data_IF_588877018379
#
_entry.id   IF_588877018379
#
_cell.length_a   1.000
_cell.length_b   1.000
_cell.length_c   1.000
_cell.angle_alpha   90.00
_cell.angle_beta   90.00
_cell.angle_gamma   90.00
#
_symmetry.space_group_name_H-M   'P 1'
#
loop_
_entity.id
_entity.type
_entity.pdbx_description
1 polymer ?
#
# COMPACT_ATOMS: atom_id res chain seq x y z
N UNK A 1 25.89 33.14 -11.06
CA UNK A 1 24.35 33.14 -10.89
C UNK A 1 23.83 32.15 -11.89
N UNK A 2 23.89 30.16 -11.38
CA UNK A 2 23.86 29.17 -12.27
C UNK A 2 21.99 29.52 -12.41
N UNK A 3 21.74 30.01 -13.70
CA UNK A 3 20.38 29.79 -14.01
C UNK A 3 20.02 28.30 -14.33
N UNK A 4 19.51 27.71 -12.74
CA UNK A 4 18.57 26.60 -13.23
C UNK A 4 17.60 26.88 -14.01
N UNK A 5 17.13 26.30 -15.03
CA UNK A 5 16.36 26.60 -15.97
C UNK A 5 15.56 25.10 -15.50
N UNK A 6 14.55 25.17 -14.93
CA UNK A 6 13.56 24.58 -14.57
C UNK A 6 12.89 23.96 -15.54
N UNK A 7 13.19 22.64 -15.95
CA UNK A 7 12.50 21.86 -16.73
C UNK A 7 10.93 22.48 -16.90
N UNK A 8 10.65 22.24 -17.94
CA UNK A 8 8.99 23.19 -18.16
C UNK A 8 8.42 21.45 -18.51
N UNK A 9 7.39 21.29 -17.54
CA UNK A 9 6.45 19.92 -17.90
C UNK A 9 5.43 20.80 -18.17
N UNK A 10 4.77 19.90 -19.32
CA UNK A 10 3.29 20.05 -19.46
C UNK A 10 2.37 19.17 -18.40
N UNK A 11 1.33 20.05 -18.35
CA UNK A 11 0.45 19.43 -17.32
C UNK A 11 0.56 18.05 -17.49
N UNK A 12 0.34 17.31 -18.17
CA UNK A 12 0.21 15.93 -19.11
C UNK A 12 1.57 14.93 -18.02
N UNK A 13 2.68 15.63 -18.40
CA UNK A 13 3.74 15.28 -17.80
C UNK A 13 3.91 15.06 -16.33
N UNK A 14 3.40 16.18 -15.75
CA UNK A 14 3.37 16.24 -14.27
C UNK A 14 1.84 15.35 -13.74
N UNK A 15 0.88 14.99 -14.15
CA UNK A 15 -0.54 14.33 -13.96
C UNK A 15 0.21 12.93 -13.93
N UNK A 16 1.16 12.34 -14.73
CA UNK A 16 1.92 10.99 -15.18
C UNK A 16 3.20 10.62 -14.05
N UNK A 17 3.64 11.96 -13.71
CA UNK A 17 4.81 11.91 -12.61
C UNK A 17 3.67 11.51 -11.25
N UNK A 18 2.60 12.01 -10.71
CA UNK A 18 2.11 11.92 -9.50
C UNK A 18 1.51 10.41 -9.63
N UNK A 19 1.14 9.99 -10.74
CA UNK A 19 0.61 8.72 -10.79
C UNK A 19 1.46 7.62 -10.51
N UNK A 20 2.76 7.73 -11.42
CA UNK A 20 3.70 7.01 -11.11
C UNK A 20 4.42 7.06 -9.85
N UNK A 21 4.63 7.62 -8.95
CA UNK A 21 5.30 8.12 -7.93
C UNK A 21 4.19 7.15 -6.88
N UNK A 22 3.00 7.29 -6.57
CA UNK A 22 2.03 6.89 -5.78
C UNK A 22 2.32 5.40 -6.52
N UNK A 23 2.70 5.24 -7.61
CA UNK A 23 2.53 3.34 -7.83
C UNK A 23 3.97 3.18 -7.29
N UNK A 24 5.15 3.98 -6.96
CA UNK A 24 5.95 3.70 -6.72
C UNK A 24 6.14 3.35 -5.04
N UNK A 25 5.14 4.27 -4.34
CA UNK A 25 4.87 3.51 -3.14
C UNK A 25 4.36 2.88 -2.68
N UNK A 26 2.68 3.05 -3.15
CA UNK A 26 2.35 1.50 -2.87
C UNK A 26 3.05 0.25 -2.68
N UNK A 27 3.87 0.30 -4.06
CA UNK A 27 4.25 -1.20 -4.63
C UNK A 27 5.37 -1.74 -3.40
N UNK A 28 6.08 -0.15 -2.73
CA UNK A 28 6.78 -0.53 -1.74
C UNK A 28 6.59 -0.85 -0.09
N UNK A 29 4.99 0.26 0.23
CA UNK A 29 4.59 -0.37 1.07
C UNK A 29 3.60 -1.61 1.13
N UNK A 30 3.06 -2.32 0.30
CA UNK A 30 2.58 -3.78 0.02
C UNK A 30 3.23 -5.00 0.06
N UNK A 31 5.00 -4.44 -0.25
CA UNK A 31 5.25 -5.40 -0.36
C UNK A 31 6.36 -6.13 0.66
N UNK A 32 5.99 -4.69 1.41
CA UNK A 32 7.19 -4.73 3.05
C UNK A 32 5.67 -5.63 4.04
N UNK A 33 4.02 -5.60 3.61
CA UNK A 33 3.03 -5.94 4.87
C UNK A 33 3.18 -7.23 5.24
N UNK A 34 3.23 -8.24 3.64
CA UNK A 34 3.79 -9.54 4.16
C UNK A 34 5.00 -9.68 5.48
N UNK A 35 6.10 -9.53 4.64
CA UNK A 35 7.19 -9.75 5.61
C UNK A 35 7.00 -9.17 7.55
N UNK A 36 6.03 -7.96 7.24
CA UNK A 36 5.86 -7.57 8.55
C UNK A 36 4.93 -8.61 9.32
N UNK A 37 3.92 -8.93 8.39
CA UNK A 37 2.48 -9.90 8.87
C UNK A 37 3.31 -11.35 9.54
N UNK A 38 3.94 -11.77 8.81
CA UNK A 38 4.28 -13.04 9.26
C UNK A 38 6.26 -13.01 10.37
N UNK A 39 6.60 -11.71 10.31
CA UNK A 39 7.74 -11.41 11.78
C UNK A 39 6.08 -11.33 13.22
N UNK A 40 5.31 -10.30 12.86
CA UNK A 40 4.53 -10.44 14.03
C UNK A 40 3.33 -11.57 14.53
N UNK A 41 3.51 -12.81 13.66
CA UNK A 41 2.95 -13.72 13.94
C UNK A 41 3.83 -14.88 14.22
N UNK A 42 5.00 -14.14 14.35
CA UNK A 42 6.35 -15.54 14.69
C UNK A 42 6.03 -14.60 16.24
N UNK A 43 6.35 -13.21 16.80
CA UNK A 43 6.57 -13.37 17.80
C UNK A 43 5.74 -13.40 18.88
N UNK A 44 4.20 -13.84 18.11
CA UNK A 44 2.83 -13.81 19.36
C UNK A 44 2.89 -15.44 19.17
N UNK A 45 3.71 -16.36 18.51
CA UNK A 45 3.86 -17.85 18.20
C UNK A 45 3.02 -18.32 19.35
N UNK A 46 4.21 -17.89 20.43
CA UNK A 46 3.61 -18.84 21.72
C UNK A 46 3.06 -17.88 22.84
N UNK A 47 1.81 -17.59 22.38
CA UNK A 47 0.93 -16.64 23.13
C UNK A 47 -0.45 -17.44 22.56
N UNK A 48 -0.80 -18.15 21.57
CA UNK A 48 -1.69 -18.47 20.77
C UNK A 48 -3.15 -18.98 22.03
N UNK A 49 -2.62 -19.26 23.22
CA UNK A 49 -3.72 -19.91 23.78
C UNK A 49 -4.65 -18.35 24.54
N UNK A 50 -3.81 -17.10 24.65
CA UNK A 50 -4.68 -15.83 24.97
C UNK A 50 -5.57 -15.94 24.08
N UNK A 51 -6.78 -15.53 24.22
CA UNK A 51 -7.72 -14.71 23.41
C UNK A 51 -7.27 -13.59 22.78
N UNK A 52 -6.60 -13.13 23.02
CA UNK A 52 -6.80 -11.87 22.31
C UNK A 52 -5.60 -11.87 21.56
N UNK A 53 -4.70 -12.25 21.77
CA UNK A 53 -3.40 -12.65 21.11
C UNK A 53 -3.59 -13.70 19.61
N UNK A 54 -4.79 -14.46 19.82
CA UNK A 54 -5.50 -15.61 18.69
C UNK A 54 -5.73 -14.63 17.94
N UNK A 55 -6.90 -13.34 18.29
CA UNK A 55 -7.78 -12.64 17.45
C UNK A 55 -7.01 -11.81 16.70
N UNK A 56 -5.68 -11.32 17.29
CA UNK A 56 -4.22 -10.08 16.27
C UNK A 56 -4.02 -11.17 15.41
N UNK A 57 -3.77 -12.33 15.60
CA UNK A 57 -3.19 -13.35 14.29
C UNK A 57 -3.93 -13.40 13.93
N UNK A 58 -5.61 -13.98 14.39
CA UNK A 58 -6.25 -14.20 12.87
C UNK A 58 -6.57 -12.77 11.69
N UNK A 59 -6.43 -11.47 12.41
CA UNK A 59 -6.59 -10.39 11.84
C UNK A 59 -5.14 -10.31 10.70
N UNK A 60 -4.17 -11.05 11.49
CA UNK A 60 -2.91 -10.34 10.26
C UNK A 60 -3.35 -11.28 9.68
N UNK A 61 -3.38 -12.88 9.66
CA UNK A 61 -3.92 -13.81 8.31
C UNK A 61 -5.22 -12.92 7.72
N UNK A 62 -5.99 -12.36 7.96
CA UNK A 62 -7.28 -11.84 7.24
C UNK A 62 -6.64 -10.98 6.57
N UNK A 63 -5.27 -9.94 6.95
CA UNK A 63 -4.67 -9.08 6.31
C UNK A 63 -3.65 -9.44 5.09
N UNK A 64 -2.70 -10.14 5.49
CA UNK A 64 -2.31 -10.98 4.58
C UNK A 64 -3.07 -11.47 3.48
N UNK A 65 -4.35 -12.14 3.03
CA UNK A 65 -4.84 -12.21 1.89
C UNK A 65 -5.53 -11.38 1.74
N UNK A 66 -6.22 -9.67 1.92
CA UNK A 66 -6.33 -9.58 1.27
C UNK A 66 -4.54 -8.34 0.76
N UNK A 67 -4.11 -8.21 1.21
CA UNK A 67 -2.75 -7.64 0.82
C UNK A 67 -2.37 -8.24 -0.85
N UNK A 68 -2.26 -9.73 -0.73
CA UNK A 68 -1.71 -10.63 -1.70
C UNK A 68 -2.83 -10.58 -2.67
N UNK A 69 -3.83 -10.19 -2.42
CA UNK A 69 -5.27 -9.84 -3.36
C UNK A 69 -4.88 -8.72 -4.23
N UNK A 70 -4.33 -7.40 -3.36
CA UNK A 70 -4.18 -6.06 -3.22
C UNK A 70 -2.68 -6.00 -4.60
N UNK A 71 -2.02 -6.93 -4.11
CA UNK A 71 -0.92 -7.09 -4.34
C UNK A 71 -0.90 -7.16 -6.42
N UNK A 72 -1.80 -8.25 -6.28
CA UNK A 72 -2.47 -8.72 -7.85
C UNK A 72 -2.98 -7.73 -8.60
N UNK A 73 -4.10 -6.80 -8.13
CA UNK A 73 -4.48 -5.87 -8.21
C UNK A 73 -3.43 -4.90 -8.50
N UNK A 74 -2.56 -4.17 -8.01
CA UNK A 74 -1.76 -3.44 -8.44
C UNK A 74 -0.67 -3.63 -9.28
N UNK A 75 -0.65 -4.80 -9.51
CA UNK A 75 0.17 -5.33 -10.78
C UNK A 75 -0.53 -5.18 -12.00
N UNK A 76 -1.85 -5.62 -11.97
CA UNK A 76 -2.95 -5.14 -13.08
C UNK A 76 -2.82 -3.77 -13.23
N UNK A 77 -2.72 -3.13 -12.30
CA UNK A 77 -3.01 -1.50 -12.50
C UNK A 77 -1.97 -1.41 -12.97
N UNK A 78 -0.97 -1.57 -12.53
CA UNK A 78 0.18 -0.78 -13.30
C UNK A 78 0.39 -1.12 -15.09
N UNK A 79 0.17 -2.52 -15.18
CA UNK A 79 0.10 -2.76 -16.69
C UNK A 79 -1.13 -1.81 -17.43
N UNK A 80 -2.19 -1.69 -16.86
CA UNK A 80 -3.57 -0.82 -17.55
C UNK A 80 -2.74 0.59 -17.74
N UNK A 81 -2.11 0.97 -16.80
CA UNK A 81 -1.63 2.51 -16.52
C UNK A 81 -0.42 2.37 -17.80
N UNK A 82 -0.12 1.86 -18.04
CA UNK A 82 1.16 2.09 -19.27
C UNK A 82 0.63 2.19 -20.42
N UNK A 83 -1.07 2.28 -20.76
CA UNK A 83 -1.67 2.63 -21.90
C UNK A 83 -1.90 4.05 -21.53
N UNK A 84 -1.76 4.96 -20.75
CA UNK A 84 -2.17 6.20 -20.90
C UNK A 84 -1.10 6.97 -21.21
N UNK A 85 0.03 6.24 -21.76
CA UNK A 85 1.07 6.99 -22.97
C UNK A 85 0.49 7.28 -23.83
N UNK A 86 -0.39 6.18 -24.52
CA UNK A 86 -0.95 6.38 -26.01
C UNK A 86 -2.01 6.68 -25.91
N UNK A 87 -2.47 7.47 -25.16
CA UNK A 87 -4.04 8.57 -24.95
C UNK A 87 -3.45 9.82 -25.94
N UNK A 88 -4.41 10.20 -26.17
CA UNK A 88 -3.98 11.42 -27.88
C UNK A 88 -5.42 12.48 -27.44
N UNK A 89 -6.38 12.08 -26.61
CA UNK A 89 -7.01 13.22 -26.65
C UNK A 89 -7.60 13.02 -24.88
N UNK A 90 -8.02 14.10 -24.40
CA UNK A 90 -9.09 14.17 -23.46
C UNK A 90 -9.91 13.06 -22.48
N UNK A 91 -10.39 12.64 -23.07
CA UNK A 91 -11.69 11.49 -22.55
C UNK A 91 -10.79 10.02 -22.27
N UNK A 92 -9.34 9.69 -22.76
CA UNK A 92 -8.84 8.82 -22.76
C UNK A 92 -8.28 9.11 -21.41
N UNK A 93 -7.46 10.10 -21.30
CA UNK A 93 -6.87 10.73 -19.92
C UNK A 93 -7.95 10.91 -18.61
N UNK A 94 -9.11 11.27 -19.14
CA UNK A 94 -9.87 11.24 -18.25
C UNK A 94 -10.70 9.73 -17.56
N UNK A 95 -10.29 8.86 -18.17
CA UNK A 95 -10.82 7.48 -17.93
C UNK A 95 -9.87 7.34 -17.32
N UNK A 96 -8.26 6.91 -17.22
CA UNK A 96 -7.11 6.93 -16.53
C UNK A 96 -7.03 7.48 -15.28
N UNK A 97 -7.21 9.00 -15.49
CA UNK A 97 -7.90 9.34 -14.07
C UNK A 97 -8.65 9.10 -13.12
N UNK A 98 -9.51 9.08 -13.43
CA UNK A 98 -10.91 8.53 -12.95
C UNK A 98 -10.37 7.06 -12.01
N UNK A 99 -10.08 6.03 -13.07
CA UNK A 99 -9.55 5.20 -12.68
C UNK A 99 -8.27 4.82 -11.07
N UNK A 100 -7.31 5.77 -11.82
CA UNK A 100 -6.31 6.02 -10.27
C UNK A 100 -7.01 6.63 -9.26
N UNK A 101 -7.47 7.73 -9.04
CA UNK A 101 -8.71 7.94 -8.03
C UNK A 101 -9.22 6.70 -7.18
N UNK A 102 -9.89 5.98 -7.71
CA UNK A 102 -10.57 4.87 -7.41
C UNK A 102 -9.57 3.66 -6.57
N UNK A 103 -8.80 3.54 -7.39
CA UNK A 103 -7.69 2.58 -7.41
C UNK A 103 -6.99 3.46 -6.10
N UNK A 104 -6.39 4.88 -5.71
CA UNK A 104 -5.62 4.88 -4.61
C UNK A 104 -6.53 5.31 -3.58
N UNK A 105 -7.88 5.63 -3.57
CA UNK A 105 -8.60 5.20 -2.10
C UNK A 105 -8.93 4.29 -1.48
N UNK A 106 -9.08 2.89 -2.37
CA UNK A 106 -8.81 1.68 -2.12
C UNK A 106 -7.36 1.29 -1.60
N UNK A 107 -6.20 1.46 -2.17
CA UNK A 107 -5.40 0.97 -1.69
C UNK A 107 -4.83 1.76 -0.27
N UNK A 108 -5.04 3.44 -0.72
CA UNK A 108 -4.67 3.88 0.96
C UNK A 108 -5.94 3.50 2.13
N UNK A 109 -6.79 3.61 1.95
CA UNK A 109 -7.57 2.63 2.57
C UNK A 109 -6.99 1.41 3.46
N UNK A 110 -6.69 0.57 2.65
CA UNK A 110 -5.97 -1.06 2.92
C UNK A 110 -5.46 -0.38 4.06
N UNK A 111 -4.05 0.38 3.10
CA UNK A 111 -2.63 0.77 4.01
C UNK A 111 -3.45 1.48 5.42
N UNK A 112 -4.00 1.93 5.24
CA UNK A 112 -4.15 2.68 6.70
C UNK A 112 -5.30 2.31 7.89
N UNK A 113 -5.94 0.75 7.67
CA UNK A 113 -6.22 -0.39 8.22
C UNK A 113 -5.05 -1.30 8.45
N UNK A 114 -4.38 -1.50 8.02
CA UNK A 114 -3.04 -2.38 8.14
C UNK A 114 -2.44 -1.61 8.96
N UNK A 115 -2.07 -0.33 9.24
CA UNK A 115 -1.61 0.89 9.98
C UNK A 115 -1.49 0.85 11.40
N UNK A 116 -3.29 0.63 11.43
CA UNK A 116 -3.91 0.41 12.95
C UNK A 116 -4.15 -1.07 13.45
N UNK A 117 -3.65 -1.96 12.86
CA UNK A 117 -3.59 -3.14 13.47
C UNK A 117 -1.99 -3.39 13.80
N UNK A 118 -0.79 -3.27 12.86
CA UNK A 118 0.26 -2.86 12.91
C UNK A 118 0.46 -2.57 14.11
N UNK A 119 0.07 -1.09 14.37
CA UNK A 119 0.44 -0.38 16.22
C UNK A 119 -0.40 -1.13 16.97
N UNK A 120 -1.68 -1.59 16.76
CA UNK A 120 -1.86 -2.65 17.89
C UNK A 120 -0.90 -3.84 18.26
N UNK A 121 -0.68 -4.48 17.36
CA UNK A 121 0.20 -5.77 17.48
C UNK A 121 1.77 -5.50 17.81
N UNK A 122 2.21 -3.72 17.73
CA UNK A 122 3.47 -3.27 18.59
C UNK A 122 3.17 -3.53 19.92
N UNK A 123 2.00 -2.78 20.43
CA UNK A 123 1.13 -2.18 21.50
C UNK A 123 1.39 -3.32 22.83
N UNK A 124 1.05 -4.86 21.80
CA UNK A 124 0.16 -5.69 22.81
C UNK A 124 2.21 -6.97 23.04
N UNK A 125 3.09 -6.45 21.86
CA UNK A 125 4.07 -7.10 22.35
C UNK A 125 5.19 -6.35 23.18
N UNK A 126 5.12 -5.32 23.26
CA UNK A 126 5.40 -3.96 23.76
C UNK A 126 5.43 -4.47 25.84
N UNK A 127 3.67 -4.77 25.75
CA UNK A 127 3.05 -4.51 27.15
C UNK A 127 3.74 -6.24 27.59
N UNK A 128 3.84 -7.19 26.48
CA UNK A 128 4.66 -8.03 27.01
C UNK A 128 5.87 -8.46 27.65
N UNK A 129 6.67 -7.30 26.86
CA UNK A 129 8.44 -7.01 27.30
C UNK A 129 8.28 -6.85 28.35
N UNK A 130 7.47 -5.68 28.96
CA UNK A 130 7.85 -5.08 30.39
C UNK A 130 6.90 -6.05 31.57
N UNK A 131 6.50 -7.00 31.25
CA UNK A 131 6.21 -8.10 32.35
C UNK A 131 6.69 -9.35 32.59
N UNK A 132 7.79 -8.89 31.70
CA UNK A 132 9.44 -10.18 31.90
C UNK A 132 10.27 -9.53 32.80
#
# INVERSE_FOLDING_TARGET
MNNLVKKHYDKDDIERQFINKDILLWKEEVDCINAEIVFFKQLLKNKKDNDIYSKIIEKLETKEKENNILLANLIFYIRKTDGLKECEDIECETYYLNDHILFKNNIESFLFQYKKLKRLAYLKINEQNNLT
#
